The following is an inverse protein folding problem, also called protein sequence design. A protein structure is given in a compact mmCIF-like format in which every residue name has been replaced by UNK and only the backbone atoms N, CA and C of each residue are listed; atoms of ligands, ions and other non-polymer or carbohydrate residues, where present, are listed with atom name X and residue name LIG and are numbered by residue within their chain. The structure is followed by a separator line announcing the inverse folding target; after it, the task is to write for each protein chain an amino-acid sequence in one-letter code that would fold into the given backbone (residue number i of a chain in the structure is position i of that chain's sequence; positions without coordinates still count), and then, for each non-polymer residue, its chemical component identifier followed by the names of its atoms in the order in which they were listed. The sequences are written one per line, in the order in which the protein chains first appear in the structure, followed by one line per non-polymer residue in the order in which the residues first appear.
data_IF_494639986084
#
_entry.id   IF_494639986084
#
_cell.length_a   1.000
_cell.length_b   1.000
_cell.length_c   1.000
_cell.angle_alpha   90.00
_cell.angle_beta   90.00
_cell.angle_gamma   90.00
#
_symmetry.space_group_name_H-M   'P 1'
#
loop_
_entity.id
_entity.type
_entity.pdbx_description
1 polymer ?
#
# COMPACT_ATOMS: atom_id res chain seq x y z
N UNK A 1 -11.92 3.54 9.43
CA UNK A 1 -10.71 2.58 8.94
C UNK A 1 -10.55 2.56 10.19
N UNK A 2 -9.24 1.31 10.83
CA UNK A 2 -8.81 1.42 12.31
C UNK A 2 -6.92 0.92 11.63
N UNK A 3 -6.00 1.62 12.34
CA UNK A 3 -4.49 1.36 11.86
C UNK A 3 -4.17 -0.14 11.91
N UNK A 4 -4.70 -0.81 13.21
CA UNK A 4 -4.49 -1.62 14.46
C UNK A 4 -4.89 -3.17 12.72
N UNK A 5 -6.02 -2.74 12.71
CA UNK A 5 -6.81 -3.72 11.97
C UNK A 5 -6.15 -3.83 10.49
N UNK A 6 -5.74 -2.42 10.30
CA UNK A 6 -5.03 -2.55 8.66
C UNK A 6 -4.36 -3.69 8.42
N UNK A 7 -2.97 -3.33 9.68
CA UNK A 7 -1.77 -3.90 10.07
C UNK A 7 -1.93 -5.48 9.64
N UNK A 8 -3.26 -6.02 10.91
CA UNK A 8 -3.32 -7.44 10.91
C UNK A 8 -4.03 -8.23 9.98
N UNK A 9 -5.29 -7.70 9.12
CA UNK A 9 -5.77 -7.94 7.87
C UNK A 9 -4.71 -8.17 6.67
N UNK A 10 -3.73 -6.94 6.28
CA UNK A 10 -2.95 -7.46 5.47
C UNK A 10 -1.76 -8.27 5.76
N UNK A 11 -1.10 -8.01 6.97
CA UNK A 11 -0.07 -9.00 6.88
C UNK A 11 -0.92 -10.33 6.96
N UNK A 12 -1.73 -10.73 7.50
CA UNK A 12 -2.52 -11.72 7.41
C UNK A 12 -3.07 -12.47 6.00
N UNK A 13 -3.69 -11.45 4.71
CA UNK A 13 -3.46 -11.61 3.59
C UNK A 13 -2.58 -12.20 2.92
N UNK A 14 -1.51 -11.18 3.26
CA UNK A 14 -0.05 -11.57 2.83
C UNK A 14 0.41 -12.87 2.91
N UNK A 15 0.79 -13.35 4.36
CA UNK A 15 1.20 -14.49 4.77
C UNK A 15 0.23 -15.45 3.93
N UNK A 16 -1.72 -15.34 3.82
CA UNK A 16 -1.51 -16.32 2.63
C UNK A 16 -1.68 -16.79 1.69
N UNK A 17 -0.93 -15.33 1.23
CA UNK A 17 -0.34 -15.84 -0.30
C UNK A 17 1.02 -15.77 -0.48
N UNK A 18 1.43 -16.49 0.71
CA UNK A 18 3.14 -16.47 0.45
C UNK A 18 4.28 -15.87 0.15
N UNK A 19 4.00 -14.62 0.52
CA UNK A 19 4.87 -13.39 0.45
C UNK A 19 5.82 -14.08 1.85
N UNK A 20 7.13 -13.34 1.40
CA UNK A 20 8.04 -13.66 2.59
C UNK A 20 8.33 -12.66 3.45
N UNK A 21 9.06 -12.78 4.39
CA UNK A 21 8.68 -11.81 5.93
C UNK A 21 8.99 -10.59 5.37
N UNK A 22 10.30 -10.46 4.83
CA UNK A 22 10.64 -9.40 4.22
C UNK A 22 9.41 -8.48 2.95
N UNK A 23 8.93 -9.23 2.47
CA UNK A 23 7.55 -8.57 1.88
C UNK A 23 6.68 -8.07 2.33
N UNK A 24 5.89 -9.11 3.77
CA UNK A 24 5.18 -9.12 4.67
C UNK A 24 5.04 -7.25 5.32
N UNK A 25 6.60 -7.06 5.65
CA UNK A 25 6.59 -5.90 6.68
C UNK A 25 7.07 -4.79 5.63
N UNK A 26 7.28 -4.99 4.45
CA UNK A 26 7.38 -3.64 3.31
C UNK A 26 5.91 -3.17 2.85
N UNK A 27 5.15 -4.25 3.06
CA UNK A 27 3.29 -4.23 2.34
C UNK A 27 3.11 -3.66 3.65
N UNK A 28 3.28 -3.87 4.71
CA UNK A 28 2.41 -3.39 6.08
C UNK A 28 2.80 -2.02 6.68
N UNK A 29 3.93 -2.04 6.21
CA UNK A 29 4.65 -0.40 6.48
C UNK A 29 4.01 0.62 5.53
N UNK A 30 4.04 -0.19 3.90
CA UNK A 30 3.32 0.77 3.41
C UNK A 30 1.73 1.20 3.29
N UNK A 31 1.14 -0.03 3.83
CA UNK A 31 -0.12 -0.22 4.22
C UNK A 31 -0.30 0.79 5.49
N UNK A 32 -0.09 1.18 6.44
CA UNK A 32 0.22 1.85 7.55
C UNK A 32 -0.05 3.23 6.99
N UNK A 33 1.29 3.99 6.11
CA UNK A 33 1.32 5.05 5.79
C UNK A 33 0.20 5.42 5.03
N UNK A 34 0.14 4.45 4.04
CA UNK A 34 -1.48 5.05 3.38
C UNK A 34 -2.86 5.18 4.16
N UNK A 35 -2.85 4.31 4.87
CA UNK A 35 -3.90 4.28 5.67
C UNK A 35 -4.03 5.36 6.81
N UNK A 36 -2.83 5.98 7.36
CA UNK A 36 -2.78 7.22 7.89
C UNK A 36 -3.13 8.26 6.97
N UNK A 37 -2.25 8.49 5.89
CA UNK A 37 -2.94 9.67 4.98
C UNK A 37 -4.27 9.82 4.70
N UNK A 38 -4.88 9.02 4.44
CA UNK A 38 -6.62 8.59 4.34
C UNK A 38 -7.40 9.02 5.58
N UNK A 39 -6.73 9.12 6.77
CA UNK A 39 -7.22 8.95 7.88
C UNK A 39 -7.09 11.06 8.27
N UNK A 40 -5.77 11.30 8.15
CA UNK A 40 -5.52 12.63 8.90
C UNK A 40 -5.68 13.40 7.55
N UNK A 41 -5.37 13.35 6.38
CA UNK A 41 -5.41 13.74 5.18
C UNK A 41 -6.60 13.97 4.47
N UNK A 42 -7.32 13.14 4.52
CA UNK A 42 -8.54 12.39 3.85
C UNK A 42 -9.76 12.24 4.42
N UNK A 43 -9.44 13.12 5.63
CA UNK A 43 -10.96 13.17 7.20
C UNK A 43 -11.32 12.02 7.65
N UNK A 44 -11.07 10.68 7.01
CA UNK A 44 -11.48 9.14 7.01
C UNK A 44 -11.40 8.92 5.41
N UNK A 45 -12.08 7.43 5.41
CA UNK A 45 -11.93 6.60 3.81
C UNK A 45 -11.95 5.15 4.69
N UNK A 46 -11.86 4.36 3.46
CA UNK A 46 -11.79 2.92 3.40
C UNK A 46 -10.48 2.53 2.35
N UNK A 47 -10.09 0.88 3.16
CA UNK A 47 -8.89 0.40 2.47
C UNK A 47 -10.05 -0.97 1.81
N UNK A 48 -9.53 -1.44 0.32
CA UNK A 48 -9.79 -2.91 -0.03
C UNK A 48 -8.66 -3.13 -0.26
N UNK A 49 -9.04 -4.75 -0.37
CA UNK A 49 -7.33 -6.10 -0.27
C UNK A 49 -8.13 -7.09 -1.40
N UNK A 50 -7.93 -6.87 -2.83
CA UNK A 50 -7.86 -7.67 -3.81
C UNK A 50 -6.65 -8.63 -3.69
N UNK A 51 -6.92 -9.56 -3.78
CA UNK A 51 -5.80 -10.91 -4.18
C UNK A 51 -6.09 -10.86 -5.78
N UNK A 52 -4.64 -11.06 -6.25
CA UNK A 52 -4.62 -11.13 -7.94
C UNK A 52 -3.62 -11.89 -7.87
N UNK A 53 -3.58 -12.17 -9.24
CA UNK A 53 -2.45 -13.52 -9.78
C UNK A 53 -1.93 -13.05 -11.09
N UNK A 54 -1.10 -13.02 -11.56
CA UNK A 54 -0.37 -12.58 -12.99
C UNK A 54 0.61 -13.77 -12.95
N UNK A 55 0.55 -14.38 -14.46
CA UNK A 55 2.01 -15.12 -14.75
C UNK A 55 2.35 -16.52 -13.68
N UNK A 56 0.93 -16.97 -13.00
CA UNK A 56 1.18 -17.78 -11.68
C UNK A 56 1.78 -17.42 -10.78
N UNK A 57 2.40 -16.05 -10.59
CA UNK A 57 2.54 -15.64 -9.26
C UNK A 57 1.27 -14.70 -8.37
N UNK A 58 1.27 -15.26 -7.08
CA UNK A 58 0.16 -14.08 -6.32
C UNK A 58 0.69 -13.20 -6.20
N UNK A 59 0.10 -12.26 -6.48
CA UNK A 59 0.10 -10.92 -5.47
C UNK A 59 -1.40 -10.24 -4.64
N UNK A 60 -0.38 -8.98 -3.81
CA UNK A 60 -2.06 -8.34 -3.17
C UNK A 60 -2.04 -6.88 -3.58
N UNK A 61 -3.24 -6.56 -3.83
CA UNK A 61 -3.43 -5.09 -4.53
C UNK A 61 -3.93 -4.43 -3.31
N UNK A 62 -3.50 -3.30 -2.74
CA UNK A 62 -4.37 -2.80 -1.67
C UNK A 62 -5.06 -1.08 -2.74
N UNK A 63 -6.06 -0.86 -2.19
CA UNK A 63 -6.90 0.40 -2.41
C UNK A 63 -7.19 1.25 -1.08
N UNK A 64 -6.61 2.41 -1.08
CA UNK A 64 -6.87 3.46 -0.31
C UNK A 64 -7.86 4.40 -0.29
N UNK A 65 -8.97 4.90 -0.06
CA UNK A 65 -9.66 5.78 -0.61
C UNK A 65 -10.32 6.84 0.45
N UNK A 66 -10.48 8.14 0.09
CA UNK A 66 -10.91 8.89 0.65
C UNK A 66 -11.60 10.12 -0.13
N UNK A 67 -12.59 10.50 0.76
CA UNK A 67 -13.57 11.61 0.04
C UNK A 67 -13.37 13.02 0.62
N UNK A 68 -12.37 13.30 0.80
CA UNK A 68 -10.74 14.66 1.69
C UNK A 68 -11.01 15.72 0.44
N UNK A 69 -10.19 16.53 0.56
CA UNK A 69 -10.01 17.48 -0.11
C UNK A 69 -8.93 17.21 -1.38
N UNK A 70 -8.29 16.06 -1.74
CA UNK A 70 -7.44 15.39 -2.45
C UNK A 70 -6.37 16.43 -2.49
N UNK A 71 -5.35 16.12 -3.53
CA UNK A 71 -4.09 16.83 -3.68
C UNK A 71 -3.88 18.01 -4.44
N UNK A 72 -3.44 19.34 -4.40
CA UNK A 72 -3.38 19.89 -5.60
C UNK A 72 -2.43 20.11 -6.10
N UNK A 73 -0.91 19.57 -6.05
CA UNK A 73 0.07 19.12 -6.80
C UNK A 73 0.64 17.90 -6.22
N UNK A 74 0.49 16.98 -6.95
CA UNK A 74 0.87 15.66 -7.12
C UNK A 74 2.21 15.78 -6.95
N UNK A 75 3.11 16.00 -8.14
CA UNK A 75 4.16 16.17 -8.65
C UNK A 75 4.98 16.51 -6.87
N UNK A 76 5.33 17.37 -6.08
CA UNK A 76 5.13 18.01 -5.27
C UNK A 76 5.06 16.75 -4.04
N UNK A 77 3.53 16.45 -3.96
CA UNK A 77 3.13 14.95 -3.10
C UNK A 77 4.28 13.87 -3.03
N UNK A 78 4.50 13.63 -4.64
CA UNK A 78 5.26 12.30 -4.61
C UNK A 78 7.09 13.02 -4.72
N UNK A 79 7.31 13.94 -4.35
CA UNK A 79 8.86 14.51 -4.40
C UNK A 79 9.62 13.50 -3.22
N UNK A 80 11.06 13.51 -3.15
CA UNK A 80 11.73 13.30 -2.25
C UNK A 80 11.67 13.95 -0.92
N UNK A 81 11.04 13.78 -0.10
CA UNK A 81 11.57 14.20 1.51
C UNK A 81 10.33 14.81 1.60
N UNK A 82 9.32 15.20 0.86
CA UNK A 82 7.88 15.37 1.34
C UNK A 82 7.46 14.77 2.26
N UNK A 83 7.34 15.29 3.55
CA UNK A 83 7.14 14.49 4.83
C UNK A 83 5.39 15.00 5.04
N UNK A 84 4.26 14.20 5.48
CA UNK A 84 3.29 14.82 5.77
C UNK A 84 3.11 14.56 7.17
N UNK A 85 3.84 14.92 8.53
CA UNK A 85 3.78 15.05 9.79
C UNK A 85 4.17 14.14 10.34
N UNK A 86 4.15 13.67 12.07
CA UNK A 86 4.32 12.86 12.73
C UNK A 86 4.09 10.73 12.40
N UNK A 87 4.61 11.09 11.57
CA UNK A 87 4.48 9.32 11.03
C UNK A 87 6.11 8.88 10.80
N UNK A 88 6.37 7.77 10.20
CA UNK A 88 7.64 6.91 10.19
C UNK A 88 8.64 8.02 9.24
N UNK A 89 7.72 8.97 9.09
CA UNK A 89 8.77 10.03 7.82
C UNK A 89 8.69 9.68 6.60
N UNK A 90 7.96 9.01 5.97
CA UNK A 90 7.94 8.22 4.55
C UNK A 90 6.74 8.68 3.72
N UNK A 91 6.22 9.33 4.74
CA UNK A 91 4.99 9.53 3.38
C UNK A 91 4.55 9.24 2.02
N UNK A 92 3.54 9.59 0.99
CA UNK A 92 3.44 8.97 -0.05
C UNK A 92 4.89 8.16 -1.13
N UNK A 93 5.85 9.16 -0.74
CA UNK A 93 7.25 8.88 -1.65
C UNK A 93 7.80 7.26 -1.15
N UNK A 94 7.81 7.50 0.33
CA UNK A 94 8.18 6.40 1.03
C UNK A 94 7.32 4.67 0.62
N UNK A 95 5.86 5.27 0.55
CA UNK A 95 5.08 3.97 0.62
C UNK A 95 5.18 3.43 -1.15
N UNK A 96 5.42 4.52 -1.54
CA UNK A 96 5.84 3.62 -3.12
C UNK A 96 6.81 3.14 -3.45
N UNK A 97 8.01 3.59 -2.32
CA UNK A 97 8.94 2.51 -2.86
C UNK A 97 9.29 1.32 -1.96
N UNK A 98 8.13 0.56 -1.06
CA UNK A 98 7.93 -0.41 -0.76
C UNK A 98 7.33 -1.17 -1.48
N UNK A 99 6.89 -0.75 -2.38
CA UNK A 99 6.20 -1.62 -3.23
C UNK A 99 6.22 -1.85 -4.94
N UNK A 100 5.68 -2.55 -5.55
CA UNK A 100 6.01 -2.81 -7.02
C UNK A 100 5.74 -2.12 -7.83
N UNK A 101 3.93 -2.20 -7.71
CA UNK A 101 3.35 -1.10 -8.64
C UNK A 101 2.67 0.09 -7.00
N UNK A 102 2.56 1.37 -7.58
CA UNK A 102 1.82 2.39 -6.97
C UNK A 102 1.24 3.13 -7.59
N UNK A 103 -0.56 3.60 -7.73
CA UNK A 103 -0.69 4.31 -8.36
C UNK A 103 -1.86 5.46 -7.80
N UNK A 104 -1.67 6.50 -8.18
CA UNK A 104 -2.73 7.85 -7.14
C UNK A 104 -3.39 8.37 -8.02
N UNK A 105 -4.16 8.02 -7.50
CA UNK A 105 -5.78 9.10 -8.48
C UNK A 105 -6.22 10.02 -7.40
N UNK A 106 -5.92 11.40 -7.89
CA UNK A 106 -6.46 12.74 -6.88
C UNK A 106 -6.96 14.03 -7.36
N UNK A 107 -8.12 14.28 -6.94
CA UNK A 107 -8.42 15.66 -7.89
C UNK A 107 -8.83 17.00 -6.48
N UNK A 108 -8.56 18.19 -6.57
CA UNK A 108 -9.15 18.64 -5.48
C UNK A 108 -10.38 19.18 -5.26
N UNK A 109 -10.69 18.59 -4.15
CA UNK A 109 -12.26 18.93 -3.80
C UNK A 109 -13.18 17.27 -3.55
N UNK A 110 -13.07 16.26 -4.65
CA UNK A 110 -13.16 15.05 -4.76
C UNK A 110 -12.80 13.59 -4.07
N UNK A 111 -11.52 14.31 -3.30
CA UNK A 111 -10.84 13.14 -2.75
C UNK A 111 -9.85 12.36 -3.19
N UNK A 112 -9.18 11.01 -2.81
CA UNK A 112 -7.91 10.57 -3.52
C UNK A 112 -8.10 8.83 -3.17
N UNK A 113 -7.65 8.39 -3.98
CA UNK A 113 -7.14 7.09 -4.18
C UNK A 113 -5.98 6.88 -4.53
N UNK A 114 -5.45 6.00 -3.47
CA UNK A 114 -4.05 5.34 -3.81
C UNK A 114 -3.82 3.97 -3.73
N UNK A 115 -3.73 3.35 -5.01
CA UNK A 115 -3.72 2.03 -5.27
C UNK A 115 -2.37 1.52 -5.36
N UNK A 116 -1.67 0.63 -4.56
CA UNK A 116 -0.46 -0.04 -4.54
C UNK A 116 -0.74 -1.83 -4.58
N UNK A 117 0.11 -2.75 -5.18
CA UNK A 117 0.20 -3.71 -5.64
C UNK A 117 1.91 -4.74 -5.12
N UNK A 118 1.66 -5.57 -4.78
CA UNK A 118 3.04 -6.31 -4.63
C UNK A 118 2.70 -7.47 -5.15
N UNK A 119 3.59 -8.68 -5.11
CA UNK A 119 4.24 -9.67 -5.61
C UNK A 119 4.26 -10.56 -4.66
N UNK A 120 3.58 -11.87 -4.69
CA UNK A 120 4.85 -12.89 -3.69
C UNK A 120 5.83 -13.18 -4.67
N UNK A 121 7.39 -13.46 -3.99
CA UNK A 121 8.07 -14.10 -4.61
C UNK A 121 7.74 -15.30 -5.21
N UNK A 122 8.02 -15.87 -6.01
CA UNK A 122 7.68 -17.51 -6.62
C UNK A 122 8.54 -18.31 -5.62
N UNK A 123 7.53 -19.22 -5.18
CA UNK A 123 8.19 -19.82 -4.92
C UNK A 123 9.32 -20.71 -4.94
N UNK A 124 10.85 -21.54 -4.77
CA UNK A 124 11.45 -22.15 -5.44
C UNK A 124 10.86 -23.22 -5.74
N UNK A 125 11.52 -23.69 -7.45
CA UNK A 125 10.63 -24.71 -7.98
C UNK A 125 10.90 -26.01 -6.82
N UNK A 126 9.85 -26.80 -6.59
CA UNK A 126 11.08 -28.32 -5.69
C UNK A 126 12.04 -29.01 -6.72
N UNK A 127 12.59 -28.64 -5.88
CA UNK A 127 14.02 -29.57 -6.41
C UNK A 127 13.67 -30.94 -6.97
N UNK A 128 13.87 -30.91 -8.33
CA UNK A 128 13.03 -32.33 -8.86
C UNK A 128 14.57 -32.97 -8.50
N UNK A 129 14.42 -33.97 -7.73
CA UNK A 129 14.95 -35.19 -7.22
C UNK A 129 15.36 -36.60 -8.36
N UNK A 130 16.74 -35.94 -8.58
CA UNK A 130 17.45 -36.89 -10.27
C UNK A 130 18.20 -37.77 -9.39
#
# INVERSE_FOLDING_TARGET
MDLVWVRQHVRQAAARLGFGLVEQTKLVTAASELARNTLVHGGGGQMEATHISSGGVQGLRLAFSDEGPGIADLDQALSDGYTSGDGLGMGLSGARRLVHDFEIDSTPGDGTTVRVTCWAAQPPRPREEA
#
